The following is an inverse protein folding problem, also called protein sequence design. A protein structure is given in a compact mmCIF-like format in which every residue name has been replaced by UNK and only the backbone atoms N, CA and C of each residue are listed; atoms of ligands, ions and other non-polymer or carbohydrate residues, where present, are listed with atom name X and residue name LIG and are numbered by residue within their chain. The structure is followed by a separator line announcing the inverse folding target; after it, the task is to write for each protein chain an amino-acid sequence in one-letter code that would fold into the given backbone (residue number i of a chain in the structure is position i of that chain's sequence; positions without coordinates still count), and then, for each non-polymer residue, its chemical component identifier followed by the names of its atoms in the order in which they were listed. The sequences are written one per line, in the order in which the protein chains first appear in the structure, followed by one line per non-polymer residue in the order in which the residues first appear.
data_IF_902236659694
#
_entry.id   IF_902236659694
#
_cell.length_a   1.000
_cell.length_b   1.000
_cell.length_c   1.000
_cell.angle_alpha   90.00
_cell.angle_beta   90.00
_cell.angle_gamma   90.00
#
_symmetry.space_group_name_H-M   'P 1'
#
loop_
_entity.id
_entity.type
_entity.pdbx_description
1 polymer ?
#
# COMPACT_ATOMS: atom_id res chain seq x y z
N UNK A 1 10.55 8.25 -1.33
CA UNK A 1 9.34 6.94 -1.89
C UNK A 1 8.03 7.60 -1.60
N UNK A 2 6.67 6.68 -2.01
CA UNK A 2 5.64 7.11 -2.03
C UNK A 2 5.34 6.73 -0.50
N UNK A 3 4.71 7.06 0.08
CA UNK A 3 3.90 6.52 1.10
C UNK A 3 3.18 5.34 1.25
N UNK A 4 3.80 4.09 1.86
CA UNK A 4 3.11 3.15 1.87
C UNK A 4 1.83 2.67 2.30
N UNK A 5 0.98 4.00 2.87
CA UNK A 5 -0.49 3.48 2.98
C UNK A 5 -1.03 4.24 2.18
N UNK A 6 -0.51 4.85 0.96
CA UNK A 6 -1.61 5.13 -0.37
C UNK A 6 -1.44 4.19 -0.96
N UNK A 7 -2.74 3.99 -1.42
CA UNK A 7 -3.48 3.34 -2.26
C UNK A 7 -4.51 4.43 -3.42
N UNK A 8 -4.72 4.09 -4.64
CA UNK A 8 -5.95 5.03 -5.37
C UNK A 8 -6.40 4.02 -5.87
N UNK A 9 -7.73 4.58 -5.12
CA UNK A 9 -8.89 3.59 -5.55
C UNK A 9 -9.98 3.95 -6.40
N UNK A 10 -10.80 3.30 -7.35
CA UNK A 10 -11.74 3.79 -8.71
C UNK A 10 -12.95 3.67 -8.18
N UNK A 11 -13.35 3.05 -7.05
CA UNK A 11 -14.79 3.20 -6.36
C UNK A 11 -14.79 2.88 -4.86
N UNK A 12 -15.91 3.48 -4.15
CA UNK A 12 -16.14 3.12 -3.00
C UNK A 12 -17.95 3.12 -2.99
N UNK A 13 -18.13 2.30 -2.01
CA UNK A 13 -19.65 2.46 -1.68
C UNK A 13 -21.28 1.78 -2.83
N UNK A 14 -20.11 1.25 -3.52
CA UNK A 14 -21.41 0.53 -4.76
C UNK A 14 -21.07 1.74 -5.66
N UNK A 15 -19.80 2.67 -5.40
CA UNK A 15 -20.17 3.99 -6.71
C UNK A 15 -18.93 3.83 -7.15
N UNK A 16 -18.55 3.78 -8.40
CA UNK A 16 -17.21 3.56 -9.28
C UNK A 16 -17.07 5.81 -9.70
N UNK A 17 -15.77 5.77 -9.36
CA UNK A 17 -15.11 7.49 -9.68
C UNK A 17 -15.05 7.17 -11.33
N UNK A 18 -14.80 8.32 -12.05
CA UNK A 18 -14.35 8.28 -13.26
C UNK A 18 -12.74 8.37 -13.44
N UNK A 19 -11.98 8.92 -12.33
CA UNK A 19 -10.69 8.93 -11.98
C UNK A 19 -10.39 8.11 -10.45
N UNK A 20 -9.85 7.59 -10.25
CA UNK A 20 -9.37 6.92 -9.13
C UNK A 20 -8.25 8.07 -7.96
N UNK A 21 -9.00 8.10 -6.84
CA UNK A 21 -9.15 8.66 -6.03
C UNK A 21 -8.65 8.18 -4.61
N UNK A 22 -7.49 9.10 -4.33
CA UNK A 22 -6.11 8.73 -3.19
C UNK A 22 -7.43 8.30 -2.00
N UNK A 23 -6.82 7.26 -1.40
CA UNK A 23 -7.04 7.02 -0.58
C UNK A 23 -5.84 6.50 1.09
N UNK A 24 -6.20 7.10 2.17
CA UNK A 24 -5.13 6.32 2.96
C UNK A 24 -5.63 5.47 3.48
N UNK A 25 -5.01 4.54 3.50
CA UNK A 25 -5.12 2.87 4.54
C UNK A 25 -4.75 2.81 5.99
N UNK A 26 -3.96 3.78 6.57
CA UNK A 26 -3.61 4.07 8.27
C UNK A 26 -5.35 4.76 8.84
N UNK A 27 -5.16 5.77 7.90
CA UNK A 27 -6.58 6.41 8.27
C UNK A 27 -8.02 6.48 7.68
N UNK A 28 -8.42 4.84 7.44
CA UNK A 28 -9.60 4.50 5.89
C UNK A 28 -9.94 5.53 5.69
N UNK A 29 -9.53 6.32 5.13
CA UNK A 29 -10.60 7.15 4.20
C UNK A 29 -9.72 7.94 3.07
N UNK A 30 -10.79 8.40 2.05
CA UNK A 30 -10.73 9.51 1.01
C UNK A 30 -9.28 10.56 1.29
N UNK A 31 -8.47 10.82 1.20
CA UNK A 31 -7.77 12.31 1.45
C UNK A 31 -7.96 13.14 0.19
N UNK A 32 -7.72 14.72 0.90
CA UNK A 32 -7.58 15.10 -0.55
C UNK A 32 -6.16 15.54 -1.25
N UNK A 33 -6.45 15.88 -2.62
CA UNK A 33 -5.25 16.10 -3.34
C UNK A 33 -4.19 16.45 -2.61
N UNK A 34 -3.97 17.72 -2.26
CA UNK A 34 -2.78 18.30 -1.39
C UNK A 34 -1.75 17.15 -0.48
N UNK A 35 -3.25 15.85 0.69
CA UNK A 35 -2.32 14.91 0.89
C UNK A 35 -1.47 13.65 0.33
N UNK A 36 -2.43 14.03 -0.95
CA UNK A 36 -1.96 12.80 -1.70
C UNK A 36 -0.42 13.47 -2.55
N UNK A 37 -0.38 14.50 -2.56
CA UNK A 37 0.94 14.94 -3.00
C UNK A 37 2.07 15.30 -1.90
N UNK A 38 2.00 15.23 -0.51
CA UNK A 38 2.72 14.65 0.39
C UNK A 38 3.20 13.53 0.32
N UNK A 39 2.06 12.44 0.18
CA UNK A 39 2.13 11.26 0.34
C UNK A 39 2.85 10.50 -1.03
N UNK A 40 3.04 11.21 -2.27
CA UNK A 40 3.55 11.19 -3.08
C UNK A 40 5.53 11.46 -3.02
N UNK A 41 5.52 12.33 -1.80
CA UNK A 41 6.70 12.74 -1.72
C UNK A 41 7.34 14.49 -3.03
N UNK A 42 5.46 14.79 -3.69
CA UNK A 42 6.05 15.86 -4.53
C UNK A 42 6.45 17.48 -3.95
N UNK A 43 6.93 17.94 -4.75
CA UNK A 43 7.18 19.35 -3.91
C UNK A 43 8.35 19.75 -2.94
N UNK A 44 8.84 18.43 -3.22
CA UNK A 44 9.42 18.55 -1.79
C UNK A 44 8.84 18.35 -0.37
N UNK A 45 7.58 17.79 -0.80
CA UNK A 45 7.12 17.30 0.55
C UNK A 45 6.54 15.63 0.54
N UNK A 46 7.93 15.33 1.15
CA UNK A 46 8.41 14.33 1.78
C UNK A 46 6.75 13.60 3.15
N UNK A 47 6.41 12.36 3.02
CA UNK A 47 5.90 12.14 3.83
C UNK A 47 6.14 11.24 4.87
N UNK A 48 7.48 11.28 5.64
CA UNK A 48 8.46 10.42 6.92
C UNK A 48 8.33 11.92 7.31
N UNK A 49 8.04 13.20 6.50
CA UNK A 49 8.39 14.52 7.20
C UNK A 49 7.34 15.50 7.64
N UNK A 50 6.25 15.71 6.80
CA UNK A 50 5.25 16.26 6.59
C UNK A 50 3.86 15.62 6.77
N UNK A 51 3.86 14.58 6.71
CA UNK A 51 2.61 13.78 6.53
C UNK A 51 2.21 13.12 8.33
N UNK A 52 1.64 14.19 8.80
CA UNK A 52 1.06 13.26 10.70
C UNK A 52 0.64 12.24 10.82
N UNK A 53 -0.45 11.85 9.38
CA UNK A 53 -0.60 10.24 10.00
C UNK A 53 0.24 8.92 9.43
N UNK A 54 1.09 9.52 8.73
CA UNK A 54 2.47 8.56 8.40
C UNK A 54 2.90 8.33 9.64
N UNK A 55 3.39 9.60 10.13
CA UNK A 55 4.05 9.95 11.57
C UNK A 55 3.62 9.30 12.85
N UNK A 56 2.15 9.00 12.66
CA UNK A 56 1.78 8.38 13.95
C UNK A 56 1.59 7.04 13.63
N UNK A 57 1.67 6.51 12.44
CA UNK A 57 2.02 4.86 11.76
C UNK A 57 3.21 4.20 11.32
N UNK A 58 4.09 5.16 11.46
CA UNK A 58 5.43 4.45 10.95
C UNK A 58 6.37 3.17 11.78
N UNK A 59 5.65 3.01 12.62
CA UNK A 59 5.90 1.98 13.55
C UNK A 59 5.52 1.13 12.96
N UNK A 60 4.66 0.89 12.16
CA UNK A 60 3.85 -0.02 11.72
C UNK A 60 4.55 -0.79 10.23
N UNK A 61 4.78 0.30 9.55
CA UNK A 61 5.25 -0.12 8.43
C UNK A 61 6.54 -0.92 8.61
N UNK A 62 7.46 -0.69 9.78
CA UNK A 62 9.18 -1.09 9.98
C UNK A 62 8.51 -2.90 10.83
N UNK A 63 7.67 -3.42 11.21
CA UNK A 63 7.38 -4.81 11.89
C UNK A 63 6.74 -5.69 10.70
N UNK A 64 6.47 -5.15 9.20
CA UNK A 64 5.59 -5.91 8.47
C UNK A 64 6.33 -6.54 7.39
N UNK A 65 7.94 -6.40 6.67
CA UNK A 65 8.54 -6.97 5.91
C UNK A 65 9.28 -8.09 6.04
N UNK A 66 8.90 -8.90 6.87
CA UNK A 66 9.68 -9.80 7.05
C UNK A 66 9.42 -11.44 6.57
N UNK A 67 8.62 -11.86 5.30
CA UNK A 67 7.76 -12.71 5.37
C UNK A 67 8.27 -12.88 3.43
N UNK A 68 9.60 -13.39 3.01
CA UNK A 68 9.99 -13.63 1.75
C UNK A 68 9.41 -15.74 1.44
N UNK A 69 8.29 -15.65 0.89
CA UNK A 69 7.86 -16.19 0.68
C UNK A 69 9.08 -17.75 -0.70
N UNK A 70 10.00 -17.92 -0.50
CA UNK A 70 10.38 -18.95 -1.67
C UNK A 70 9.32 -20.36 -1.76
N UNK A 71 8.55 -20.38 -2.64
CA UNK A 71 7.81 -21.31 -2.86
C UNK A 71 8.83 -22.02 -3.98
N UNK A 72 9.46 -22.81 -3.19
CA UNK A 72 10.60 -24.53 -3.61
C UNK A 72 9.54 -25.28 -4.08
N UNK A 73 8.95 -25.17 -5.39
CA UNK A 73 7.83 -26.27 -5.56
C UNK A 73 8.75 -27.41 -6.11
N UNK A 74 9.04 -28.35 -5.49
CA UNK A 74 9.77 -29.97 -5.80
C UNK A 74 8.22 -30.60 -6.06
N UNK A 75 7.98 -30.62 -7.71
CA UNK A 75 6.92 -31.55 -8.31
C UNK A 75 7.14 -33.00 -7.68
N UNK A 76 6.16 -33.30 -6.95
CA UNK A 76 5.18 -34.44 -6.96
C UNK A 76 5.25 -35.20 -8.29
N UNK A 77 6.08 -36.06 -8.96
CA UNK A 77 5.01 -37.04 -9.89
C UNK A 77 6.00 -38.23 -9.59
N UNK A 78 4.27 -38.97 -9.18
CA UNK A 78 3.98 -40.30 -9.12
C UNK A 78 4.18 -41.20 -10.36
N UNK A 79 4.65 -42.32 -10.47
CA UNK A 79 4.62 -43.19 -11.52
C UNK A 79 4.53 -44.68 -11.17
N UNK A 80 3.47 -45.45 -11.21
CA UNK A 80 3.20 -46.88 -11.69
C UNK A 80 4.51 -47.74 -12.01
N UNK A 81 4.50 -49.04 -12.06
CA UNK A 81 4.75 -49.53 -12.71
C UNK A 81 5.34 -51.36 -11.90
N UNK A 82 4.22 -52.17 -12.44
CA UNK A 82 4.23 -53.38 -12.06
C UNK A 82 4.41 -54.54 -11.09
#
# INVERSE_FOLDING_TARGET
MTCPFLEYRSEANNRQFDEPRAYCGAAEQFVQPMRADICNNRYDLAHDEHCEIYLEHADEVSAGNENGNETENTGQSAGDGA
#
